data_IF_372356531151
#
_entry.id   IF_372356531151
#
_cell.length_a   1.000
_cell.length_b   1.000
_cell.length_c   1.000
_cell.angle_alpha   90.00
_cell.angle_beta   90.00
_cell.angle_gamma   90.00
#
_symmetry.space_group_name_H-M   'P 1'
#
loop_
_entity.id
_entity.type
_entity.pdbx_description
1 polymer ?
#
# COMPACT_ATOMS: atom_id res chain seq x y z
N UNK A 1 3.06 -16.22 -9.46
CA UNK A 1 3.65 -15.88 -8.35
C UNK A 1 4.63 -16.30 -7.68
N UNK A 2 5.52 -16.87 -7.99
CA UNK A 2 6.60 -17.92 -6.82
C UNK A 2 7.19 -17.15 -5.77
N UNK A 3 7.69 -15.85 -6.24
CA UNK A 3 7.97 -15.25 -4.58
C UNK A 3 7.01 -14.67 -4.30
N UNK A 4 5.81 -14.10 -4.20
CA UNK A 4 4.59 -13.90 -3.34
C UNK A 4 5.21 -11.92 -3.37
N UNK A 5 5.87 -11.47 -4.55
CA UNK A 5 6.37 -10.26 -4.94
C UNK A 5 5.71 -9.33 -6.09
N UNK A 6 5.29 -7.95 -5.37
CA UNK A 6 4.47 -7.16 -6.63
C UNK A 6 5.22 -6.10 -6.91
N UNK A 7 5.89 -5.80 -8.24
CA UNK A 7 6.95 -4.97 -8.71
C UNK A 7 5.95 -4.11 -8.92
N UNK A 8 6.36 -2.38 -8.54
CA UNK A 8 5.84 -1.36 -9.06
C UNK A 8 6.94 -1.03 -9.78
N UNK A 9 6.76 -0.40 -10.84
CA UNK A 9 7.36 -0.33 -11.92
C UNK A 9 6.80 0.73 -13.10
N UNK A 10 5.36 0.72 -13.13
CA UNK A 10 4.96 1.58 -13.97
C UNK A 10 3.66 2.54 -13.32
N UNK A 11 3.34 3.61 -13.88
CA UNK A 11 2.16 4.78 -13.87
C UNK A 11 1.19 5.19 -14.77
N UNK A 12 0.44 5.10 -14.57
CA UNK A 12 -1.13 5.36 -15.54
C UNK A 12 -1.71 6.79 -15.08
N UNK A 13 -1.78 7.78 -16.04
CA UNK A 13 -2.16 8.94 -15.93
C UNK A 13 -2.24 9.08 -16.97
N UNK A 14 -3.61 10.31 -17.17
CA UNK A 14 -4.54 10.90 -18.25
C UNK A 14 -3.25 12.20 -18.97
N UNK A 15 -2.97 11.94 -19.97
CA UNK A 15 -2.39 13.20 -20.45
C UNK A 15 -3.30 13.77 -21.87
N UNK A 16 -3.59 14.48 -22.42
CA UNK A 16 -4.35 15.37 -23.36
C UNK A 16 -5.57 14.37 -23.62
N UNK A 17 -6.10 14.29 -22.80
CA UNK A 17 -7.82 13.36 -22.85
C UNK A 17 -7.38 11.55 -22.86
N UNK A 18 -5.51 11.31 -22.96
CA UNK A 18 -5.58 10.11 -22.99
C UNK A 18 -4.97 9.13 -21.96
N UNK A 19 -5.20 8.08 -22.02
CA UNK A 19 -4.33 7.15 -21.66
C UNK A 19 -2.75 7.23 -21.46
N UNK A 20 -2.10 7.19 -20.79
CA UNK A 20 -0.89 6.98 -20.91
C UNK A 20 -0.15 6.33 -19.91
N UNK A 21 0.76 5.15 -20.24
CA UNK A 21 1.50 3.92 -19.14
C UNK A 21 3.14 4.79 -18.76
N UNK A 22 3.18 5.20 -18.20
CA UNK A 22 4.88 5.75 -18.08
C UNK A 22 5.79 4.96 -16.89
N UNK A 23 6.84 5.49 -16.92
CA UNK A 23 7.98 5.04 -15.54
C UNK A 23 6.80 6.12 -15.11
N UNK A 24 7.03 5.98 -12.97
CA UNK A 24 6.90 6.53 -12.07
C UNK A 24 8.27 7.66 -12.35
N UNK A 25 7.42 8.89 -11.70
CA UNK A 25 7.99 9.84 -11.74
C UNK A 25 9.57 9.97 -10.87
N UNK A 26 9.59 9.27 -10.26
CA UNK A 26 10.86 9.15 -8.92
C UNK A 26 11.44 7.27 -9.37
N UNK A 27 12.96 7.82 -9.02
CA UNK A 27 12.91 6.40 -8.56
C UNK A 27 12.83 6.06 -7.73
N UNK A 28 12.24 6.38 -6.37
CA UNK A 28 11.94 5.75 -5.19
C UNK A 28 10.13 4.96 -5.29
N UNK A 29 9.61 5.33 -6.24
CA UNK A 29 8.57 5.07 -6.84
C UNK A 29 8.69 3.63 -7.52
N UNK A 30 9.71 3.34 -7.87
CA UNK A 30 9.88 1.92 -8.59
C UNK A 30 10.27 1.60 -7.40
N UNK A 31 9.91 0.28 -7.31
CA UNK A 31 9.75 -0.57 -5.61
C UNK A 31 9.77 -1.84 -5.86
N UNK A 32 9.56 -3.03 -5.12
CA UNK A 32 9.23 -4.17 -4.82
C UNK A 32 8.34 -4.26 -3.83
N UNK A 33 7.08 -4.90 -3.43
CA UNK A 33 6.62 -5.38 -2.34
C UNK A 33 6.21 -6.82 -1.94
N UNK A 34 6.51 -7.13 -1.05
CA UNK A 34 5.97 -8.54 -0.42
C UNK A 34 5.08 -8.34 -0.19
N UNK A 35 4.19 -9.63 -0.29
CA UNK A 35 3.16 -10.18 -0.40
C UNK A 35 2.51 -10.94 0.87
N UNK A 36 1.87 -10.72 1.88
CA UNK A 36 1.24 -12.28 2.33
C UNK A 36 0.51 -13.43 1.68
N UNK A 37 0.63 -14.49 2.24
CA UNK A 37 0.48 -15.71 1.74
C UNK A 37 -1.19 -15.07 1.02
N UNK A 38 -2.05 -15.22 1.75
CA UNK A 38 -3.85 -14.35 1.63
C UNK A 38 -3.94 -13.74 0.49
N UNK A 39 -3.12 -12.85 0.58
CA UNK A 39 -3.09 -11.83 -0.19
C UNK A 39 -2.77 -12.21 -1.87
N UNK A 40 -1.92 -13.17 -1.99
CA UNK A 40 -1.16 -13.77 -2.84
C UNK A 40 -2.23 -14.69 -3.59
N UNK A 41 -3.05 -15.66 -2.64
CA UNK A 41 -4.04 -16.23 -3.14
C UNK A 41 -5.34 -15.59 -3.98
N UNK A 42 -5.54 -14.33 -3.16
CA UNK A 42 -6.87 -14.08 -3.55
C UNK A 42 -6.51 -13.03 -4.91
N UNK A 43 -5.00 -12.97 -4.94
CA UNK A 43 -4.77 -12.41 -6.40
C UNK A 43 -5.01 -12.96 -7.66
N UNK A 44 -4.77 -14.51 -6.95
CA UNK A 44 -4.75 -15.48 -8.05
C UNK A 44 -6.10 -16.35 -8.38
N UNK A 45 -7.05 -16.30 -7.07
CA UNK A 45 -8.15 -16.19 -7.80
C UNK A 45 -8.67 -15.01 -8.56
N UNK A 46 -8.64 -14.10 -8.17
CA UNK A 46 -9.41 -12.82 -8.99
C UNK A 46 -8.75 -12.98 -10.25
N UNK A 47 -7.45 -13.69 -10.78
CA UNK A 47 -6.86 -13.72 -11.95
C UNK A 47 -7.38 -15.14 -12.82
N UNK A 48 -7.82 -15.92 -11.81
CA UNK A 48 -8.27 -16.95 -12.98
C UNK A 48 -9.74 -16.61 -13.34
N UNK A 49 -10.59 -15.92 -12.90
CA UNK A 49 -11.57 -15.47 -13.40
C UNK A 49 -11.69 -14.80 -14.78
N UNK A 50 -10.37 -14.39 -15.35
CA UNK A 50 -10.40 -14.15 -16.86
C UNK A 50 -8.69 -14.26 -16.66
N UNK A 51 -8.53 -15.21 -17.05
CA UNK A 51 -7.37 -15.95 -17.19
C UNK A 51 -6.14 -15.67 -18.21
N UNK A 52 -7.38 -15.07 -19.73
CA UNK A 52 -6.56 -14.70 -20.94
C UNK A 52 -6.35 -13.42 -20.98
N UNK A 53 -6.56 -12.24 -19.80
CA UNK A 53 -6.75 -11.38 -20.02
C UNK A 53 -5.22 -11.00 -19.03
N UNK A 54 -4.43 -9.74 -19.78
CA UNK A 54 -2.65 -9.71 -19.32
C UNK A 54 -3.01 -9.02 -17.94
N UNK A 55 -3.98 -8.53 -17.63
CA UNK A 55 -4.30 -7.37 -16.64
C UNK A 55 -4.86 -8.10 -15.30
N UNK A 56 -4.42 -7.92 -13.84
CA UNK A 56 -5.38 -8.63 -13.10
C UNK A 56 -6.29 -7.85 -12.66
N UNK A 57 -6.47 -6.76 -13.18
CA UNK A 57 -7.95 -6.17 -12.64
C UNK A 57 -8.28 -5.21 -13.49
N UNK A 58 -8.69 -5.89 -14.59
CA UNK A 58 -9.06 -5.38 -16.32
C UNK A 58 -10.12 -4.74 -15.74
N UNK A 59 -10.71 -3.41 -16.70
CA UNK A 59 -11.76 -2.31 -16.77
C UNK A 59 -12.86 -3.41 -17.25
N UNK A 60 -13.90 -3.65 -16.48
CA UNK A 60 -14.91 -4.12 -17.18
C UNK A 60 -15.60 -3.61 -18.20
N UNK A 61 -15.29 -2.48 -19.06
CA UNK A 61 -15.95 -1.90 -19.78
C UNK A 61 -15.39 -2.22 -20.82
N UNK A 62 -13.50 -2.31 -21.37
CA UNK A 62 -13.11 -2.48 -22.04
C UNK A 62 -11.92 -3.26 -22.09
N UNK A 63 -11.56 -4.44 -20.68
CA UNK A 63 -10.64 -5.35 -21.19
C UNK A 63 -9.36 -4.75 -20.34
N UNK A 64 -9.21 -3.45 -20.85
CA UNK A 64 -8.07 -2.67 -20.54
C UNK A 64 -7.68 -2.46 -19.22
N UNK A 65 -6.25 -1.67 -18.69
CA UNK A 65 -6.40 -0.54 -18.35
C UNK A 65 -7.46 0.24 -17.19
N UNK A 66 -7.46 0.34 -16.59
CA UNK A 66 -8.07 1.19 -15.73
C UNK A 66 -7.72 2.57 -15.59
N UNK A 67 -9.23 3.51 -16.06
CA UNK A 67 -8.87 4.89 -16.05
C UNK A 67 -8.96 5.59 -15.05
N UNK A 68 -7.83 6.02 -13.93
CA UNK A 68 -7.92 6.59 -12.44
C UNK A 68 -8.92 7.46 -12.24
N UNK A 69 -9.31 8.17 -13.24
CA UNK A 69 -10.57 8.74 -12.74
C UNK A 69 -11.82 7.95 -12.48
N UNK A 70 -11.68 6.67 -13.57
CA UNK A 70 -12.87 5.74 -13.56
C UNK A 70 -12.86 4.85 -12.11
N UNK A 71 -11.60 4.41 -12.13
CA UNK A 71 -11.74 3.65 -10.75
C UNK A 71 -11.80 4.57 -9.28
N UNK A 72 -11.13 5.95 -9.69
CA UNK A 72 -11.74 6.81 -8.49
C UNK A 72 -13.02 6.85 -7.78
N UNK A 73 -13.77 6.55 -9.01
CA UNK A 73 -15.40 7.22 -8.94
C UNK A 73 -16.57 5.76 -8.30
N UNK A 74 -15.39 4.65 -9.40
CA UNK A 74 -15.97 3.20 -8.55
C UNK A 74 -16.06 3.21 -6.85
N UNK A 75 -14.75 3.56 -6.78
CA UNK A 75 -14.45 3.60 -5.22
C UNK A 75 -15.07 4.60 -4.18
N UNK A 76 -15.50 6.02 -4.79
CA UNK A 76 -16.48 6.96 -3.84
C UNK A 76 -17.68 6.27 -4.01
N UNK A 77 -18.16 5.14 -4.77
CA UNK A 77 -19.66 4.29 -4.85
C UNK A 77 -20.06 3.96 -3.37
N UNK A 78 -18.38 2.97 -4.03
CA UNK A 78 -18.47 1.47 -2.37
C UNK A 78 -18.39 2.55 -1.31
N UNK A 79 -17.55 3.23 -1.12
CA UNK A 79 -17.28 3.94 0.22
C UNK A 79 -18.97 4.87 0.85
N UNK A 80 -19.34 5.19 -0.38
CA UNK A 80 -20.44 5.74 -0.30
C UNK A 80 -21.73 5.02 0.26
N UNK A 81 -21.89 3.56 -0.49
CA UNK A 81 -22.74 2.39 -0.12
C UNK A 81 -22.35 1.81 1.03
N UNK A 82 -21.65 2.01 1.58
CA UNK A 82 -21.05 1.00 3.16
C UNK A 82 -21.15 2.03 3.99
N UNK A 83 -21.51 3.90 3.77
CA UNK A 83 -21.74 4.63 4.84
C UNK A 83 -20.05 5.34 5.56
N UNK A 84 -19.54 5.13 4.46
CA UNK A 84 -18.16 5.60 4.56
C UNK A 84 -17.45 6.98 3.70
N UNK A 85 -18.44 7.62 3.55
CA UNK A 85 -17.91 8.54 2.98
C UNK A 85 -16.81 9.55 2.93
N UNK A 86 -16.57 9.80 4.32
CA UNK A 86 -15.34 10.14 4.88
C UNK A 86 -13.91 10.09 4.40
N UNK A 87 -13.92 8.58 4.09
CA UNK A 87 -12.80 7.57 3.95
C UNK A 87 -12.02 7.69 2.13
N UNK A 88 -11.28 8.70 2.27
CA UNK A 88 -10.60 8.62 0.73
C UNK A 88 -10.08 7.50 0.05
N UNK A 89 -9.67 6.87 -1.08
CA UNK A 89 -8.29 6.21 -1.46
C UNK A 89 -7.06 6.27 -0.63
N UNK A 90 -6.74 7.38 -0.49
CA UNK A 90 -5.51 7.71 -0.27
C UNK A 90 -5.29 7.08 1.46
N UNK A 91 -6.16 7.23 1.95
CA UNK A 91 -6.83 7.35 3.50
C UNK A 91 -6.54 5.77 3.95
N UNK A 92 -6.65 4.78 3.36
CA UNK A 92 -6.28 3.75 3.27
C UNK A 92 -4.80 3.15 2.83
N UNK A 93 -3.76 4.11 2.57
CA UNK A 93 -2.59 3.92 2.67
C UNK A 93 -1.81 4.83 4.05
N UNK A 94 -2.75 5.69 4.21
CA UNK A 94 -2.24 5.79 6.25
C UNK A 94 -2.50 5.07 7.30
N UNK A 95 -4.05 4.14 6.88
CA UNK A 95 -4.51 2.87 7.67
C UNK A 95 -3.66 1.96 7.87
N UNK A 96 -2.76 1.93 6.78
CA UNK A 96 -1.83 0.77 6.28
C UNK A 96 -0.46 1.33 7.33
N UNK A 97 0.08 2.16 6.94
CA UNK A 97 0.97 2.75 7.45
C UNK A 97 1.07 2.91 9.40
N UNK A 98 0.08 3.12 9.71
CA UNK A 98 -0.37 3.50 11.48
C UNK A 98 -0.58 1.79 11.78
N UNK A 99 -1.13 1.31 11.47
CA UNK A 99 -1.07 -0.13 11.32
C UNK A 99 -0.46 -1.10 11.38
N UNK A 100 1.22 -0.97 10.63
CA UNK A 100 2.00 -0.99 10.48
C UNK A 100 3.26 -0.83 11.26
N UNK A 101 2.99 0.30 12.06
CA UNK A 101 4.12 0.68 13.00
C UNK A 101 3.50 0.18 14.54
N UNK A 102 1.95 0.31 14.68
CA UNK A 102 1.41 -0.52 16.11
C UNK A 102 2.01 -1.44 15.74
N UNK A 103 2.27 -2.58 15.10
CA UNK A 103 2.50 -3.55 15.07
C UNK A 103 3.79 -4.36 15.29
N UNK A 104 4.70 -3.17 15.03
CA UNK A 104 6.28 -3.10 15.42
C UNK A 104 7.03 -2.95 13.98
N UNK A 105 6.90 -2.48 12.81
CA UNK A 105 7.17 -3.02 11.93
C UNK A 105 7.90 -1.65 11.73
N UNK A 106 9.36 -1.78 11.01
CA UNK A 106 10.55 -0.05 11.77
C UNK A 106 9.93 0.77 10.51
N UNK A 107 10.40 1.99 10.79
CA UNK A 107 10.17 2.81 10.04
C UNK A 107 10.87 2.59 8.43
N UNK A 108 12.05 2.46 8.75
CA UNK A 108 12.73 1.94 7.32
C UNK A 108 11.82 1.35 6.47
N UNK A 109 11.64 0.01 6.63
CA UNK A 109 11.23 -1.30 6.20
C UNK A 109 9.44 0.10 5.76
N UNK A 110 9.02 0.38 6.13
CA UNK A 110 7.65 0.72 5.80
C UNK A 110 7.37 1.49 4.99
N UNK A 111 8.89 2.86 4.91
CA UNK A 111 9.15 3.48 4.07
C UNK A 111 9.59 3.40 2.48
N UNK A 112 10.06 2.18 2.61
CA UNK A 112 10.49 1.40 1.65
C UNK A 112 9.50 0.90 0.60
N UNK A 113 8.54 0.51 1.50
CA UNK A 113 7.31 -0.16 0.87
C UNK A 113 6.48 0.39 0.68
N UNK A 114 6.39 1.65 1.41
CA UNK A 114 5.17 2.81 0.47
C UNK A 114 5.67 3.81 -0.05
N UNK A 115 7.26 3.44 -0.97
CA UNK A 115 7.90 3.87 -1.46
C UNK A 115 8.02 5.74 -1.28
N UNK A 116 8.27 5.84 0.00
CA UNK A 116 8.58 7.36 0.26
C UNK A 116 10.06 7.98 0.27
N UNK A 117 10.03 8.90 -0.21
CA UNK A 117 11.34 9.55 -0.48
C UNK A 117 12.37 9.42 0.87
N UNK A 118 11.91 9.88 1.77
CA UNK A 118 12.55 9.21 3.19
C UNK A 118 11.74 8.84 4.23
N UNK A 119 12.74 7.90 4.97
CA UNK A 119 11.93 7.95 5.90
C UNK A 119 12.07 8.81 7.27
N UNK A 120 12.42 9.75 7.27
CA UNK A 120 12.01 10.94 7.88
C UNK A 120 10.52 11.76 7.50
N UNK A 121 10.04 11.44 6.55
CA UNK A 121 8.60 11.35 5.49
C UNK A 121 7.65 10.95 6.86
N UNK A 122 7.87 9.75 6.56
CA UNK A 122 6.78 8.48 7.27
C UNK A 122 7.30 8.95 9.03
N UNK A 123 7.81 9.22 9.43
CA UNK A 123 8.06 9.42 10.97
C UNK A 123 7.06 11.09 10.77
N UNK A 124 7.16 12.00 10.31
CA UNK A 124 6.61 13.30 10.59
C UNK A 124 5.38 13.31 10.18
N UNK A 125 4.86 12.19 9.36
CA UNK A 125 3.24 11.85 9.10
C UNK A 125 2.61 11.13 10.18
N UNK A 126 3.53 10.14 10.56
CA UNK A 126 2.72 8.61 10.74
C UNK A 126 3.24 8.64 12.86
N UNK A 127 4.33 8.85 13.09
CA UNK A 127 5.06 8.69 14.04
C UNK A 127 4.53 9.72 15.41
N UNK A 128 3.10 9.87 15.75
CA UNK A 128 2.77 10.37 17.18
C UNK A 128 3.39 9.46 18.15
N UNK A 129 4.39 9.89 19.16
CA UNK A 129 4.62 8.71 20.04
C UNK A 129 3.62 8.78 21.25
N UNK A 130 2.42 7.52 21.14
CA UNK A 130 1.67 7.63 22.66
C UNK A 130 2.32 7.39 24.04
N UNK A 131 1.81 7.56 24.80
CA UNK A 131 1.80 7.19 26.19
C UNK A 131 2.45 5.85 26.35
N UNK A 132 1.53 4.90 25.91
CA UNK A 132 1.82 3.42 25.55
C UNK A 132 2.97 2.77 25.23
N UNK A 133 2.94 3.65 23.84
CA UNK A 133 4.30 3.45 22.81
C UNK A 133 5.90 3.42 23.61
N UNK A 134 5.83 4.54 24.31
CA UNK A 134 7.07 5.13 25.38
C UNK A 134 7.12 3.50 26.57
N UNK A 135 6.17 3.48 26.65
CA UNK A 135 6.06 2.79 27.79
C UNK A 135 6.40 1.39 27.53
N UNK A 136 5.80 0.60 26.60
CA UNK A 136 6.45 -0.58 25.85
C UNK A 136 7.56 -0.77 25.43
N UNK A 137 8.15 0.17 25.06
CA UNK A 137 9.58 0.43 24.56
C UNK A 137 10.82 0.46 25.81
N UNK A 138 10.59 1.03 26.96
CA UNK A 138 11.14 0.83 28.04
C UNK A 138 10.97 -0.19 28.50
N UNK A 139 9.54 -1.15 28.74
CA UNK A 139 9.80 -2.19 29.47
C UNK A 139 10.39 -3.19 28.42
N UNK A 140 10.57 -3.38 27.05
CA UNK A 140 11.21 -3.67 26.20
C UNK A 140 12.56 -3.71 26.36
N UNK A 141 12.86 -2.50 26.44
CA UNK A 141 14.61 -2.31 26.69
C UNK A 141 15.24 -3.00 28.11
N UNK A 142 14.27 -2.72 29.57
CA UNK A 142 14.17 -3.34 30.56
C UNK A 142 14.36 -4.45 30.60
N UNK A 143 13.42 -5.68 29.71
CA UNK A 143 13.59 -6.94 29.67
C UNK A 143 15.48 -7.68 28.89
N UNK A 144 15.36 -6.51 27.85
CA UNK A 144 16.96 -7.21 26.68
C UNK A 144 17.58 -6.79 28.19
N UNK A 145 17.61 -5.78 29.09
CA UNK A 145 18.41 -5.86 29.93
C UNK A 145 19.33 -6.93 30.88
N UNK A 146 17.77 -7.32 31.89
CA UNK A 146 17.76 -7.77 32.28
C UNK A 146 18.52 -9.32 31.82
N UNK A 147 17.87 -9.93 30.39
CA UNK A 147 18.52 -11.60 29.51
C UNK A 147 19.64 -11.25 29.61
N UNK A 148 20.35 -9.98 29.13
CA UNK A 148 21.93 -9.82 29.06
C UNK A 148 22.76 -9.70 30.13
N UNK A 149 22.30 -10.02 31.50
CA UNK A 149 23.03 -9.78 32.98
C UNK A 149 22.83 -11.36 33.49
#
# INVERSE_FOLDING_TARGET
MQNRTLSINKSVARQDGKLVISTPKTPNSIRTVLLPADTVKLLVEEHERHPANPYLFPSPRTGETWDPDGFRRLHDRIIKEIGAEHVRFHDMRHTFATLSLKSGVDVRTLSETLGHFSAGFTLSTYVHSTPGMKQSAADAIGNTIRNAI
#
